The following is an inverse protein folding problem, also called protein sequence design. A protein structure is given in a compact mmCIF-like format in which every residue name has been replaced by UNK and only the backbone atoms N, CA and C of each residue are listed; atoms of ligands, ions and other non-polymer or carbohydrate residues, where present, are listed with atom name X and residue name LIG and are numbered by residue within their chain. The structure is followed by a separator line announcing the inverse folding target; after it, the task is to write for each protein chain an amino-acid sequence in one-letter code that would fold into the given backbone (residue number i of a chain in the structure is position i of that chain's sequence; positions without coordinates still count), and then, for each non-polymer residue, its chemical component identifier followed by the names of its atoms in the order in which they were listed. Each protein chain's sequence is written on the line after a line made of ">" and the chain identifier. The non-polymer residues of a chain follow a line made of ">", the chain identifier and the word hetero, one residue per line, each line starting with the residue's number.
data_IF_624376265060
#
_entry.id   IF_624376265060
#
_cell.length_a   1.000
_cell.length_b   1.000
_cell.length_c   1.000
_cell.angle_alpha   90.00
_cell.angle_beta   90.00
_cell.angle_gamma   90.00
#
_symmetry.space_group_name_H-M   'P 1'
#
loop_
_entity.id
_entity.type
_entity.pdbx_description
1 polymer ?
#
# COMPACT_ATOMS: atom_id res chain seq x y z
N UNK A 1 16.16 -18.89 -9.41
CA UNK A 1 15.48 -17.69 -10.18
C UNK A 1 15.15 -16.80 -8.60
N UNK A 2 15.09 -15.85 -8.86
CA UNK A 2 15.24 -14.29 -7.94
C UNK A 2 14.33 -13.79 -8.51
N UNK A 3 13.32 -13.27 -7.27
CA UNK A 3 11.74 -12.31 -7.84
C UNK A 3 13.01 -10.59 -7.52
N UNK A 4 13.00 -9.88 -8.15
CA UNK A 4 13.61 -8.83 -8.27
C UNK A 4 12.24 -7.36 -8.24
N UNK A 5 11.56 -7.11 -8.45
CA UNK A 5 10.24 -6.04 -8.53
C UNK A 5 8.97 -6.89 -8.96
N UNK A 6 7.94 -5.69 -8.34
CA UNK A 6 6.81 -5.77 -9.06
C UNK A 6 6.11 -4.79 -9.91
N UNK A 7 5.80 -5.31 -11.10
CA UNK A 7 5.72 -4.25 -12.35
C UNK A 7 4.42 -4.45 -12.37
N UNK A 8 3.78 -2.67 -12.21
CA UNK A 8 2.33 -2.38 -12.76
C UNK A 8 2.25 -1.81 -14.17
N UNK A 9 1.33 -1.93 -14.68
CA UNK A 9 1.14 -1.48 -15.80
C UNK A 9 0.11 0.20 -15.65
N UNK A 10 0.59 1.35 -16.27
CA UNK A 10 -0.05 2.12 -16.06
C UNK A 10 -0.63 3.11 -17.43
N UNK A 11 -1.70 3.74 -17.45
CA UNK A 11 -1.75 3.97 -18.87
C UNK A 11 -0.85 5.25 -19.28
N UNK A 12 -0.62 6.29 -18.04
CA UNK A 12 0.01 7.52 -18.49
C UNK A 12 1.22 7.75 -16.96
N UNK A 13 2.50 7.25 -17.82
CA UNK A 13 3.97 7.18 -17.13
C UNK A 13 3.73 8.07 -16.23
N UNK A 14 3.66 9.67 -16.74
CA UNK A 14 4.23 10.92 -16.00
C UNK A 14 2.92 11.15 -14.81
N UNK A 15 1.71 10.57 -14.87
CA UNK A 15 0.60 11.34 -14.00
C UNK A 15 0.86 10.01 -12.94
N UNK A 16 1.15 8.87 -12.89
CA UNK A 16 1.68 7.91 -12.22
C UNK A 16 2.91 7.68 -11.75
N UNK A 17 4.00 8.33 -12.40
CA UNK A 17 5.17 8.51 -11.51
C UNK A 17 5.16 10.17 -10.71
N UNK A 18 4.40 11.28 -10.76
CA UNK A 18 3.47 12.25 -10.02
C UNK A 18 2.90 11.47 -9.02
N UNK A 19 1.78 10.86 -9.15
CA UNK A 19 0.89 10.17 -8.06
C UNK A 19 2.15 9.26 -6.95
N UNK A 20 2.80 8.04 -7.41
CA UNK A 20 3.24 7.53 -6.39
C UNK A 20 4.98 8.26 -5.88
N UNK A 21 5.53 9.29 -6.75
CA UNK A 21 6.24 10.38 -5.79
C UNK A 21 5.87 11.31 -5.03
N UNK A 22 4.64 11.80 -5.38
CA UNK A 22 3.82 12.99 -4.22
C UNK A 22 3.09 12.20 -3.44
N UNK A 23 2.64 11.28 -3.44
CA UNK A 23 2.09 11.22 -2.49
C UNK A 23 2.22 10.00 -1.69
N UNK A 24 2.82 8.56 -2.27
CA UNK A 24 3.57 7.28 -1.30
C UNK A 24 4.83 7.49 -1.05
N UNK A 25 5.80 8.52 -1.14
CA UNK A 25 6.94 8.54 -0.56
C UNK A 25 7.93 7.99 -1.29
N UNK A 26 7.79 7.49 -2.77
CA UNK A 26 8.73 7.06 -3.73
C UNK A 26 9.60 8.08 -4.13
N UNK A 27 10.68 7.81 -4.80
CA UNK A 27 11.73 8.14 -5.35
C UNK A 27 11.74 7.59 -6.37
N UNK A 28 12.52 7.98 -7.53
CA UNK A 28 12.82 7.46 -8.68
C UNK A 28 14.05 6.83 -8.75
N UNK A 29 14.39 5.60 -8.96
CA UNK A 29 15.44 4.98 -9.08
C UNK A 29 15.93 5.29 -11.09
N UNK A 30 15.36 4.43 -11.54
CA UNK A 30 16.04 4.49 -13.48
C UNK A 30 14.64 5.18 -13.93
N UNK A 31 14.53 6.11 -14.66
CA UNK A 31 13.52 6.66 -15.44
C UNK A 31 13.98 6.51 -17.52
N UNK A 32 13.19 4.87 -18.05
CA UNK A 32 13.32 4.54 -19.44
C UNK A 32 12.32 5.23 -19.88
N UNK A 33 11.83 6.41 -19.81
CA UNK A 33 10.50 7.19 -19.98
C UNK A 33 9.42 6.57 -19.88
N UNK A 34 9.19 4.99 -20.47
CA UNK A 34 7.76 4.72 -20.40
C UNK A 34 8.18 3.63 -19.53
N UNK A 35 8.44 3.15 -19.09
CA UNK A 35 9.31 2.13 -18.08
C UNK A 35 10.29 3.21 -16.25
N UNK A 36 9.61 3.13 -15.60
CA UNK A 36 10.29 3.59 -14.68
C UNK A 36 10.07 2.67 -13.69
N UNK A 37 11.20 2.55 -13.08
CA UNK A 37 11.83 2.01 -11.83
C UNK A 37 12.22 2.79 -10.71
N UNK A 38 10.96 2.75 -9.30
CA UNK A 38 10.60 3.42 -8.34
C UNK A 38 11.29 2.54 -7.10
N UNK A 39 11.85 3.57 -6.23
CA UNK A 39 12.13 2.39 -4.81
C UNK A 39 11.40 1.50 -4.47
N UNK A 40 11.87 0.80 -3.89
CA UNK A 40 10.94 -0.38 -2.61
C UNK A 40 10.73 -1.18 -4.14
N UNK A 41 11.28 -1.37 -4.92
CA UNK A 41 11.09 -2.80 -6.00
C UNK A 41 9.83 -2.23 -6.61
N UNK A 42 9.31 -1.45 -6.95
CA UNK A 42 8.06 -0.87 -7.88
C UNK A 42 8.09 -0.51 -9.02
N UNK A 43 8.06 -1.41 -9.83
CA UNK A 43 8.07 -1.24 -11.91
C UNK A 43 6.24 -0.23 -11.82
N UNK A 44 6.35 0.82 -12.35
CA UNK A 44 5.52 1.43 -13.30
C UNK A 44 6.16 1.13 -14.69
N UNK A 45 4.84 0.77 -15.52
CA UNK A 45 5.18 0.92 -17.33
C UNK A 45 4.43 0.89 -18.04
N UNK A 46 4.34 1.77 -18.60
CA UNK A 46 3.53 2.38 -19.73
C UNK A 46 3.71 1.55 -21.03
N UNK A 47 2.43 0.25 -21.18
CA UNK A 47 2.98 0.25 -22.82
C UNK A 47 2.02 0.14 -23.66
N UNK A 48 3.38 0.10 -24.92
CA UNK A 48 2.74 0.81 -26.10
C UNK A 48 1.57 -0.80 -26.30
N UNK A 49 0.55 -0.18 -27.27
CA UNK A 49 -0.11 -0.55 -28.40
C UNK A 49 0.34 -1.49 -28.98
N UNK A 50 1.81 -1.81 -29.59
CA UNK A 50 2.30 -2.31 -30.35
C UNK A 50 2.92 -4.02 -29.52
N UNK A 51 2.83 -3.68 -28.16
CA UNK A 51 3.43 -4.88 -27.25
C UNK A 51 2.88 -6.09 -27.34
N UNK A 52 3.54 -7.40 -27.31
CA UNK A 52 2.63 -8.46 -27.38
C UNK A 52 1.73 -8.52 -26.25
N UNK A 53 2.17 -7.51 -25.26
CA UNK A 53 1.44 -7.42 -23.76
C UNK A 53 -0.28 -7.27 -23.91
N UNK A 54 0.16 -6.29 -24.51
CA UNK A 54 -1.28 -5.46 -24.54
C UNK A 54 -2.30 -6.40 -25.66
N UNK A 55 -1.36 -6.50 -26.80
CA UNK A 55 -2.39 -7.54 -27.28
C UNK A 55 -2.82 -8.67 -26.59
N UNK A 56 -3.04 -8.98 -25.97
CA UNK A 56 -2.83 -10.48 -25.14
C UNK A 56 -3.58 -10.03 -23.60
N UNK A 57 -3.52 -9.18 -23.20
CA UNK A 57 -4.25 -8.80 -22.16
C UNK A 57 -5.29 -7.77 -22.26
N UNK A 58 -6.18 -7.77 -23.28
CA UNK A 58 -7.30 -6.45 -23.76
C UNK A 58 -8.38 -6.85 -22.98
N UNK A 59 -8.44 -7.70 -22.57
CA UNK A 59 -9.67 -8.58 -22.09
C UNK A 59 -9.87 -9.02 -20.50
N UNK A 60 -8.76 -8.37 -20.08
CA UNK A 60 -8.70 -8.54 -18.33
C UNK A 60 -9.62 -7.40 -17.88
N UNK A 61 -11.00 -7.11 -17.72
CA UNK A 61 -11.10 -5.91 -17.34
C UNK A 61 -11.19 -5.45 -15.30
N UNK A 62 -10.78 -6.18 -14.68
CA UNK A 62 -10.79 -6.07 -13.61
C UNK A 62 -9.07 -6.74 -12.49
N UNK A 63 -8.54 -6.22 -12.23
CA UNK A 63 -7.42 -6.87 -11.25
C UNK A 63 -7.60 -6.06 -9.83
N UNK A 64 -8.61 -6.57 -9.17
CA UNK A 64 -8.94 -6.85 -7.75
C UNK A 64 -8.23 -7.56 -7.33
N UNK A 65 -7.40 -8.77 -7.75
CA UNK A 65 -6.92 -9.56 -6.67
C UNK A 65 -5.47 -9.62 -5.95
N UNK A 66 -5.32 -8.09 -5.77
CA UNK A 66 -4.11 -8.02 -4.92
C UNK A 66 -4.10 -6.63 -4.82
N UNK A 67 -3.17 -6.30 -3.97
CA UNK A 67 -3.08 -5.10 -3.64
C UNK A 67 -1.26 -4.28 -3.23
N UNK A 68 -1.46 -3.19 -3.25
CA UNK A 68 -0.22 -2.69 -2.75
C UNK A 68 -0.24 -2.09 -1.47
N UNK A 69 0.54 -3.09 -0.60
CA UNK A 69 0.30 -2.63 1.13
C UNK A 69 1.68 -1.49 1.06
N UNK A 70 1.39 -0.40 2.52
CA UNK A 70 1.98 0.59 2.84
C UNK A 70 1.49 0.83 4.10
N UNK A 71 2.68 0.99 4.86
CA UNK A 71 2.49 1.43 6.42
C UNK A 71 2.56 2.70 6.61
N UNK A 72 2.03 3.40 7.58
CA UNK A 72 2.36 4.80 8.19
C UNK A 72 1.68 5.00 9.58
N UNK A 73 3.24 5.48 9.76
CA UNK A 73 3.09 5.58 11.76
C UNK A 73 1.96 7.26 11.92
N UNK A 74 1.46 7.83 10.70
CA UNK A 74 0.55 9.00 11.00
C UNK A 74 -0.21 8.50 9.76
N UNK A 75 -1.05 7.58 10.05
CA UNK A 75 -2.12 7.47 9.28
C UNK A 75 -3.42 8.37 8.69
N UNK A 76 -3.77 9.00 9.64
CA UNK A 76 -4.42 10.66 9.71
C UNK A 76 -3.88 11.34 8.68
N UNK A 77 -2.59 11.67 9.28
CA UNK A 77 -2.61 12.82 8.32
C UNK A 77 -2.50 12.50 6.73
N UNK A 78 -1.85 10.90 6.76
CA UNK A 78 -1.74 10.61 5.08
C UNK A 78 -3.20 10.19 4.42
N UNK A 79 -3.92 10.14 5.25
CA UNK A 79 -5.79 9.71 4.60
C UNK A 79 -6.67 10.67 3.98
N UNK A 80 -5.90 12.08 5.27
CA UNK A 80 -6.52 13.23 4.84
C UNK A 80 -6.01 13.93 3.59
N UNK A 81 -4.12 13.84 3.66
CA UNK A 81 -3.45 14.31 2.21
C UNK A 81 -4.66 14.02 1.25
N UNK A 82 -4.42 12.64 0.94
CA UNK A 82 -5.21 11.87 -0.39
C UNK A 82 -6.79 11.99 -0.51
N UNK A 83 -7.33 12.70 0.84
CA UNK A 83 -8.86 12.93 0.75
C UNK A 83 -9.00 14.35 -0.16
N UNK A 84 -7.62 15.42 0.16
CA UNK A 84 -7.81 16.47 -0.35
C UNK A 84 -7.07 16.65 -1.49
N UNK A 85 -6.44 15.87 -2.00
CA UNK A 85 -6.09 15.75 -3.46
C UNK A 85 -7.73 14.93 -4.50
N UNK A 86 -8.22 15.00 -3.85
CA UNK A 86 -9.50 14.16 -4.49
C UNK A 86 -9.15 12.35 -5.16
N UNK A 87 -8.45 11.92 -4.45
CA UNK A 87 -8.23 10.18 -4.54
C UNK A 87 -9.42 9.92 -3.99
N UNK A 88 -10.05 8.70 -5.13
CA UNK A 88 -11.03 7.79 -5.41
C UNK A 88 -10.55 6.70 -4.01
N UNK A 89 -11.22 6.76 -3.07
CA UNK A 89 -11.30 5.70 -1.83
C UNK A 89 -12.18 4.60 -2.06
N UNK A 90 -12.07 3.57 -1.44
CA UNK A 90 -12.31 2.04 -1.25
C UNK A 90 -13.18 2.77 -0.14
N UNK A 91 -12.76 2.59 1.23
CA UNK A 91 -13.39 3.15 2.50
C UNK A 91 -11.76 3.87 3.07
N UNK A 92 -12.08 4.81 3.83
CA UNK A 92 -11.25 5.84 4.65
C UNK A 92 -10.60 4.76 5.93
N UNK A 93 -10.60 5.57 6.78
CA UNK A 93 -9.44 4.76 7.95
C UNK A 93 -10.77 4.10 8.74
N UNK A 94 -10.13 3.07 9.03
CA UNK A 94 -11.24 1.92 9.70
C UNK A 94 -10.27 0.79 10.49
N UNK A 95 -11.04 0.41 11.74
CA UNK A 95 -10.21 -0.43 12.14
C UNK A 95 -10.82 -1.99 11.49
N UNK A 96 -9.79 -2.92 11.54
CA UNK A 96 -9.71 -3.95 11.45
C UNK A 96 -10.33 -4.63 12.20
N UNK A 97 -10.48 -6.39 12.33
CA UNK A 97 -11.09 -7.01 13.45
C UNK A 97 -10.06 -7.40 14.21
N UNK A 98 -8.71 -7.26 13.94
CA UNK A 98 -7.70 -7.54 14.09
C UNK A 98 -6.67 -6.58 15.59
N UNK A 99 -7.72 -5.04 15.01
CA UNK A 99 -7.15 -4.33 16.00
C UNK A 99 -6.38 -2.90 15.42
N UNK A 100 -5.60 -3.24 13.57
CA UNK A 100 -5.04 -2.49 12.73
C UNK A 100 -6.03 -1.51 12.15
N UNK A 101 -5.22 0.04 12.44
CA UNK A 101 -6.44 1.13 11.55
C UNK A 101 -5.70 1.04 10.17
N UNK A 102 -6.53 0.88 8.77
CA UNK A 102 -6.27 0.92 7.69
C UNK A 102 -7.34 1.81 6.91
N UNK A 103 -6.97 1.84 5.87
CA UNK A 103 -7.55 2.66 4.81
C UNK A 103 -7.13 2.41 3.30
N UNK A 104 -8.08 2.16 2.49
CA UNK A 104 -7.75 1.94 0.83
C UNK A 104 -7.96 2.75 -0.23
N UNK A 105 -7.33 2.83 -0.85
CA UNK A 105 -7.72 4.04 -2.16
C UNK A 105 -7.40 3.14 -3.76
N UNK A 106 -7.34 3.89 -4.67
CA UNK A 106 -7.01 3.68 -5.66
C UNK A 106 -6.20 4.64 -6.16
N UNK A 107 -5.50 4.18 -7.16
CA UNK A 107 -4.42 5.17 -7.84
C UNK A 107 -4.62 5.45 -8.87
N UNK A 108 -4.02 6.46 -10.14
CA UNK A 108 -4.95 6.90 -11.63
C UNK A 108 -5.13 5.86 -12.10
N UNK A 109 -4.61 4.68 -12.39
CA UNK A 109 -5.14 3.48 -12.95
C UNK A 109 -6.31 2.21 -12.79
N UNK A 110 -6.72 2.52 -11.06
CA UNK A 110 -7.76 1.52 -10.34
C UNK A 110 -6.97 0.80 -10.00
N UNK A 111 -5.37 0.72 -9.57
CA UNK A 111 -5.02 -0.33 -8.98
C UNK A 111 -5.11 -0.22 -7.07
N UNK A 112 -5.67 -1.09 -6.53
CA UNK A 112 -6.06 -1.38 -5.33
C UNK A 112 -4.36 -1.05 -4.57
N UNK A 113 -4.82 0.29 -3.18
CA UNK A 113 -3.61 0.64 -2.38
C UNK A 113 -4.30 0.41 -0.85
N UNK A 114 -3.43 -0.32 0.06
CA UNK A 114 -3.77 -0.49 1.18
C UNK A 114 -2.80 0.59 2.16
N UNK A 115 -3.27 1.32 2.92
CA UNK A 115 -2.41 1.63 3.89
C UNK A 115 -2.62 1.54 5.15
N UNK A 116 -2.04 1.08 6.39
CA UNK A 116 -1.85 0.34 7.59
C UNK A 116 -1.25 1.05 8.51
N UNK A 117 -1.34 1.12 9.61
CA UNK A 117 -0.83 1.21 11.01
C UNK A 117 0.54 0.10 10.71
N UNK A 118 1.73 0.19 11.00
CA UNK A 118 2.96 -0.40 11.45
C UNK A 118 2.43 -1.30 12.61
N UNK A 119 2.88 -2.53 13.05
CA UNK A 119 2.98 -3.55 13.62
C UNK A 119 3.03 -2.85 15.23
N UNK A 120 3.93 -2.24 15.33
CA UNK A 120 4.39 -1.76 16.80
C UNK A 120 3.44 -0.71 17.16
N UNK A 121 2.63 0.49 16.39
CA UNK A 121 2.07 1.33 16.30
C UNK A 121 0.51 0.93 16.81
N UNK A 122 -0.24 0.02 16.43
CA UNK A 122 -1.68 -0.33 16.40
C UNK A 122 -1.19 -1.55 17.81
N UNK A 123 -0.16 -1.83 17.67
CA UNK A 123 -0.28 -3.28 19.23
C UNK A 123 -0.05 -1.89 20.75
N UNK A 124 1.23 -0.86 20.06
CA UNK A 124 1.07 0.14 21.16
C UNK A 124 -0.30 0.79 21.19
N UNK A 125 -1.17 1.09 20.34
CA UNK A 125 -2.46 1.42 20.53
C UNK A 125 -3.29 0.38 21.51
N UNK A 126 -3.56 -1.09 21.10
CA UNK A 126 -4.29 -1.74 21.70
C UNK A 126 -3.47 -1.78 23.41
N UNK A 127 -2.38 -1.78 23.41
CA UNK A 127 -2.08 -2.00 25.04
C UNK A 127 -2.66 -0.31 25.79
N UNK A 128 -2.29 0.57 24.99
CA UNK A 128 -2.60 2.14 25.80
C UNK A 128 -4.35 2.05 25.73
N UNK A 129 -5.12 1.22 24.92
CA UNK A 129 -6.45 1.33 25.55
C UNK A 129 -7.00 0.45 26.69
N UNK A 130 -5.98 -0.15 27.58
CA UNK A 130 -5.83 -1.44 28.27
C UNK A 130 -6.04 -2.53 28.20
N UNK A 131 -5.59 -3.28 26.94
CA UNK A 131 -5.78 -4.68 26.63
C UNK A 131 -4.31 -5.43 27.00
N UNK A 132 -4.42 -6.32 27.35
CA UNK A 132 -3.48 -7.19 28.35
C UNK A 132 -2.86 -7.97 27.00
N UNK A 133 -1.53 -8.26 27.41
CA UNK A 133 -1.01 -8.80 26.03
C UNK A 133 -1.67 -10.17 25.63
N UNK A 134 -2.35 -11.00 25.98
CA UNK A 134 -3.26 -12.45 26.07
C UNK A 134 -4.66 -11.21 25.09
N UNK A 135 -4.90 -10.76 25.27
CA UNK A 135 -6.26 -10.21 25.03
C UNK A 135 -5.77 -9.21 23.54
N UNK A 136 -4.60 -8.89 23.46
CA UNK A 136 -3.94 -8.41 22.28
C UNK A 136 -3.79 -9.70 20.86
N UNK A 137 -3.10 -10.60 21.55
CA UNK A 137 -2.89 -12.02 21.34
C UNK A 137 -4.21 -12.38 20.26
N UNK A 138 -5.00 -12.81 21.04
CA UNK A 138 -6.40 -13.49 21.25
C UNK A 138 -6.90 -12.21 19.85
N UNK A 139 -6.72 -11.43 19.74
CA UNK A 139 -7.70 -10.63 18.64
C UNK A 139 -6.58 -10.52 17.33
N UNK A 140 -5.43 -9.77 17.54
CA UNK A 140 -4.55 -9.56 16.51
C UNK A 140 -3.93 -11.13 15.91
N UNK A 141 -3.93 -12.08 16.14
CA UNK A 141 -3.12 -13.41 16.20
C UNK A 141 -1.63 -13.26 16.65
N UNK A 142 -1.47 -12.42 16.40
CA UNK A 142 0.27 -12.20 17.02
C UNK A 142 0.90 -13.31 18.15
N UNK A 143 1.82 -14.04 18.01
CA UNK A 143 2.61 -14.71 19.17
C UNK A 143 3.07 -13.77 20.59
N UNK A 144 2.18 -13.98 21.81
CA UNK A 144 2.52 -13.60 22.89
C UNK A 144 3.92 -13.21 22.84
N UNK A 145 5.15 -13.99 22.16
CA UNK A 145 6.67 -13.49 22.69
C UNK A 145 6.65 -12.46 21.92
N UNK A 146 5.73 -12.33 20.51
CA UNK A 146 6.44 -11.27 19.67
C UNK A 146 5.96 -10.37 20.20
N UNK A 147 4.59 -10.16 20.81
CA UNK A 147 4.17 -9.09 21.75
C UNK A 147 4.62 -8.46 22.50
N UNK A 148 5.62 -9.10 23.72
CA UNK A 148 6.40 -8.97 24.88
C UNK A 148 7.46 -8.20 24.52
N UNK A 149 8.09 -8.81 23.29
CA UNK A 149 9.38 -7.86 23.27
C UNK A 149 8.81 -6.23 22.12
N UNK A 150 7.51 -6.11 21.45
CA UNK A 150 7.32 -4.94 20.95
C UNK A 150 6.93 -4.35 22.25
N UNK A 151 6.35 -4.53 23.11
CA UNK A 151 5.75 -3.84 23.77
C UNK A 151 7.22 -3.10 25.55
N UNK A 152 7.69 -3.81 25.20
CA UNK A 152 9.01 -4.00 25.97
C UNK A 152 10.36 -2.64 25.19
N UNK A 153 10.08 -2.38 23.89
CA UNK A 153 10.68 -1.18 23.25
C UNK A 153 10.24 -0.18 23.71
#
# INVERSE_FOLDING_TARGET
>A
MKFHSTVIFVKKIEQSKDFYTGYLDFSVEHDFGKNVILSNGLTIWEIQDNHIISKQLETRKESSRFELYFESEDIDTKCNLLEKAGVKFLHKIHEEPWGQRTFRFFDPDDHLIEVGEPLEVFVSNMSSRGMSVKQISEQSGIPIDTLITLIQK
#
